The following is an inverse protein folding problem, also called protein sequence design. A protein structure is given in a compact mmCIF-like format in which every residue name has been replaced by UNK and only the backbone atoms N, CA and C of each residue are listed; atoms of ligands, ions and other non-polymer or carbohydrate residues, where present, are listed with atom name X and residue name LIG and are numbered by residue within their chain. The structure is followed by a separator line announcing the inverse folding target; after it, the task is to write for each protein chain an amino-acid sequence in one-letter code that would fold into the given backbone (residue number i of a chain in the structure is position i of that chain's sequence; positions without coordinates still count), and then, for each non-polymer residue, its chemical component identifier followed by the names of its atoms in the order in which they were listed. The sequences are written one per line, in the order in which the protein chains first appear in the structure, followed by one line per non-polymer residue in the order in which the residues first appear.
data_IF_401041467849
#
_entry.id   IF_401041467849
#
_cell.length_a   1.000
_cell.length_b   1.000
_cell.length_c   1.000
_cell.angle_alpha   90.00
_cell.angle_beta   90.00
_cell.angle_gamma   90.00
#
_symmetry.space_group_name_H-M   'P 1'
#
loop_
_entity.id
_entity.type
_entity.pdbx_description
1 polymer ?
#
# COMPACT_ATOMS: atom_id res chain seq x y z
N UNK A 1 17.21 -2.76 2.75
CA UNK A 1 15.83 -1.88 2.02
C UNK A 1 14.79 -2.51 1.34
N UNK A 2 14.30 -2.53 1.62
CA UNK A 2 12.50 -2.93 1.52
C UNK A 2 12.16 -2.75 0.12
N UNK A 3 12.01 -3.72 -0.66
CA UNK A 3 10.98 -3.13 -2.14
C UNK A 3 10.03 -2.73 -1.90
N UNK A 4 9.11 -1.89 -3.00
CA UNK A 4 7.81 -1.26 -2.78
C UNK A 4 7.09 -2.36 -2.99
N UNK A 5 5.62 -2.24 -2.64
CA UNK A 5 4.91 -3.22 -2.92
C UNK A 5 3.72 -2.71 -3.83
N UNK A 6 3.39 -3.49 -5.58
CA UNK A 6 2.96 -3.01 -6.39
C UNK A 6 2.00 -3.43 -6.72
N UNK A 7 0.37 -3.29 -6.90
CA UNK A 7 -0.27 -3.58 -7.96
C UNK A 7 -1.32 -2.71 -8.70
N UNK A 8 -2.07 -3.18 -9.66
CA UNK A 8 -3.24 -2.37 -10.26
C UNK A 8 -4.19 -2.38 -9.40
N UNK A 9 -4.86 -1.55 -9.11
CA UNK A 9 -6.81 -1.61 -8.54
C UNK A 9 -7.54 -1.24 -9.76
N UNK A 10 -8.22 -2.35 -10.24
CA UNK A 10 -9.05 -2.10 -11.44
C UNK A 10 -10.19 -1.80 -10.86
N UNK A 11 -10.60 -1.48 -9.80
CA UNK A 11 -12.09 -0.76 -9.61
C UNK A 11 -11.86 0.60 -8.75
N UNK A 12 -10.84 1.01 -9.25
CA UNK A 12 -10.88 2.61 -8.85
C UNK A 12 -12.05 3.33 -9.42
N UNK A 13 -12.20 4.06 -9.20
CA UNK A 13 -13.14 5.07 -9.58
C UNK A 13 -13.21 5.91 -11.01
N UNK A 14 -11.46 6.19 -11.31
CA UNK A 14 -10.76 6.64 -12.51
C UNK A 14 -10.66 5.45 -13.84
N UNK A 15 -10.74 4.27 -13.25
CA UNK A 15 -10.31 3.12 -14.01
C UNK A 15 -9.40 2.69 -13.08
N UNK A 16 -8.30 1.99 -13.92
CA UNK A 16 -7.33 0.89 -13.36
C UNK A 16 -6.12 2.11 -12.94
N UNK A 17 -6.20 2.00 -11.74
CA UNK A 17 -4.93 2.88 -11.20
C UNK A 17 -3.51 1.94 -10.14
N UNK A 18 -2.64 1.84 -11.01
CA UNK A 18 -1.22 1.84 -10.75
C UNK A 18 -0.96 2.14 -9.17
N UNK A 19 -0.95 1.23 -8.30
CA UNK A 19 -0.42 1.44 -6.56
C UNK A 19 0.69 1.14 -6.53
N UNK A 20 1.71 1.80 -5.53
CA UNK A 20 3.04 1.55 -5.40
C UNK A 20 3.38 2.13 -3.62
N UNK A 21 3.19 0.90 -3.16
CA UNK A 21 3.59 1.38 -1.82
C UNK A 21 4.99 1.19 -0.92
N UNK A 22 5.50 2.14 -0.17
CA UNK A 22 6.89 1.98 0.15
C UNK A 22 6.67 2.21 1.83
N UNK A 23 7.71 1.24 2.64
CA UNK A 23 7.40 1.69 4.16
C UNK A 23 8.89 1.80 4.49
N UNK A 24 8.58 3.19 5.54
CA UNK A 24 9.56 3.78 5.94
C UNK A 24 9.68 4.12 6.89
N UNK A 25 10.63 2.89 8.00
CA UNK A 25 9.81 3.33 9.40
C UNK A 25 8.59 3.28 9.85
N UNK A 26 7.99 4.28 11.11
CA UNK A 26 6.96 3.69 10.81
C UNK A 26 6.15 4.62 9.68
N UNK A 27 6.12 4.77 8.53
CA UNK A 27 5.72 5.45 7.84
C UNK A 27 5.01 4.39 6.29
N UNK A 28 3.51 4.33 6.51
CA UNK A 28 3.59 4.07 4.73
C UNK A 28 3.26 4.99 4.47
N UNK A 29 4.31 4.72 2.77
CA UNK A 29 3.51 5.66 1.95
C UNK A 29 3.38 5.57 0.71
N UNK A 30 2.23 6.14 -0.22
CA UNK A 30 1.51 5.53 -0.66
C UNK A 30 1.98 6.45 -2.65
N UNK A 31 1.74 5.81 -3.70
CA UNK A 31 1.65 6.36 -5.02
C UNK A 31 0.50 5.83 -5.76
N UNK A 32 0.50 6.41 -6.65
CA UNK A 32 -0.91 6.43 -7.44
C UNK A 32 -0.37 7.13 -8.63
N UNK A 33 -0.65 5.90 -9.85
CA UNK A 33 -0.38 6.39 -11.05
C UNK A 33 -1.80 5.59 -11.86
N UNK A 34 -2.93 7.40 -12.20
CA UNK A 34 -4.03 6.74 -12.97
C UNK A 34 -3.73 6.58 -14.44
N UNK A 35 -4.55 4.97 -15.20
CA UNK A 35 -4.37 5.62 -16.26
C UNK A 35 -4.62 6.58 -17.06
N UNK A 36 -3.99 6.52 -18.31
CA UNK A 36 -3.42 7.52 -18.78
C UNK A 36 -2.97 9.18 -18.17
N UNK A 37 -2.82 8.95 -17.49
CA UNK A 37 -1.95 9.80 -16.64
C UNK A 37 0.02 10.10 -16.58
N UNK A 38 0.77 11.10 -16.36
CA UNK A 38 1.74 11.37 -17.13
C UNK A 38 2.58 11.33 -16.10
N UNK A 39 2.05 11.01 -14.58
CA UNK A 39 2.89 11.05 -13.28
C UNK A 39 2.46 10.31 -12.39
N UNK A 40 3.13 9.90 -11.61
CA UNK A 40 2.51 9.68 -10.46
C UNK A 40 2.22 10.61 -9.35
N UNK A 41 1.07 10.15 -8.33
CA UNK A 41 0.29 11.36 -7.58
C UNK A 41 1.13 10.65 -6.03
N UNK A 42 1.48 11.52 -5.11
CA UNK A 42 1.86 11.14 -3.85
C UNK A 42 1.63 11.54 -2.56
N UNK A 43 0.23 12.58 -2.46
CA UNK A 43 -0.35 13.19 -2.24
C UNK A 43 -1.40 12.48 -1.72
N UNK A 44 -2.18 11.81 -2.84
CA UNK A 44 -3.36 10.77 -2.42
C UNK A 44 -3.68 10.33 -1.06
N UNK A 45 -4.96 10.07 -0.44
CA UNK A 45 -5.07 8.79 0.57
C UNK A 45 -5.58 8.32 -0.57
N UNK A 46 -5.07 6.71 0.74
CA UNK A 46 -5.60 5.83 -0.11
C UNK A 46 -6.73 5.19 0.65
N UNK A 47 -8.28 4.60 -0.35
CA UNK A 47 -9.66 4.38 0.31
C UNK A 47 -9.62 2.84 1.09
N UNK A 48 -10.72 2.75 1.80
CA UNK A 48 -10.49 1.83 3.05
C UNK A 48 -10.23 0.37 1.84
N UNK A 49 -10.56 0.12 1.04
CA UNK A 49 -10.88 -0.57 -0.38
C UNK A 49 -9.21 -1.39 -0.39
N UNK A 50 -8.16 0.00 -0.72
CA UNK A 50 -7.06 -0.08 -1.13
C UNK A 50 -6.34 -0.67 0.29
N UNK A 51 -6.56 0.27 1.09
CA UNK A 51 -5.88 -0.50 2.84
C UNK A 51 -6.06 -2.12 2.65
N UNK A 52 -7.21 -2.36 2.68
CA UNK A 52 -7.53 -3.85 2.54
C UNK A 52 -6.97 -4.86 1.38
N UNK A 53 -6.59 -4.37 0.04
CA UNK A 53 -5.85 -4.87 -0.57
C UNK A 53 -4.14 -4.82 -0.30
N UNK A 54 -3.99 -4.14 0.20
CA UNK A 54 -2.79 -4.28 0.93
C UNK A 54 -2.31 -5.29 1.60
N UNK A 55 -3.41 -5.28 3.21
CA UNK A 55 -3.30 -6.40 3.90
C UNK A 55 -3.38 -7.78 3.49
N UNK A 56 -4.07 -7.64 2.39
CA UNK A 56 -3.98 -8.96 1.31
C UNK A 56 -2.58 -9.22 0.76
N UNK A 57 -2.00 -8.25 0.19
CA UNK A 57 -1.03 -8.35 -0.33
C UNK A 57 -0.06 -9.04 0.70
N UNK A 58 0.41 -8.17 1.78
CA UNK A 58 1.27 -8.21 3.25
C UNK A 58 1.20 -9.64 3.07
N UNK A 59 -0.26 -10.25 3.82
CA UNK A 59 -0.56 -11.73 4.24
C UNK A 59 -0.13 -12.83 3.54
N UNK A 60 -0.28 -12.45 2.01
CA UNK A 60 0.02 -13.41 0.93
C UNK A 60 2.17 -13.50 1.07
N UNK A 61 2.60 -12.59 1.31
CA UNK A 61 4.22 -12.22 1.50
C UNK A 61 4.34 -13.25 2.76
N UNK A 62 3.70 -13.32 3.59
CA UNK A 62 4.05 -13.68 5.05
C UNK A 62 3.93 -15.34 4.89
N UNK A 63 2.54 -15.50 4.02
CA UNK A 63 2.32 -17.00 3.97
C UNK A 63 4.01 -17.77 3.19
N UNK A 64 4.31 -16.95 2.22
CA UNK A 64 5.33 -17.18 1.84
C UNK A 64 6.83 -17.31 2.17
N UNK A 65 6.66 -16.89 3.49
CA UNK A 65 7.95 -17.15 4.35
C UNK A 65 8.71 -15.65 4.41
N UNK A 66 8.36 -14.56 3.76
CA UNK A 66 8.60 -13.16 3.90
C UNK A 66 8.32 -12.51 5.18
N UNK A 67 9.30 -11.49 5.61
CA UNK A 67 9.56 -11.03 7.23
C UNK A 67 8.55 -9.64 7.34
N UNK A 68 6.95 -9.34 6.97
CA UNK A 68 6.09 -8.71 6.51
C UNK A 68 5.62 -8.00 7.93
N UNK A 69 5.57 -8.87 9.11
CA UNK A 69 4.42 -8.45 10.23
C UNK A 69 4.65 -7.04 10.49
N UNK A 70 5.97 -6.19 10.72
CA UNK A 70 5.54 -4.89 10.87
C UNK A 70 4.91 -4.45 10.18
N UNK A 71 4.99 -4.68 8.88
CA UNK A 71 4.45 -3.75 7.58
C UNK A 71 3.13 -4.26 7.96
N UNK A 72 2.26 -5.29 8.06
CA UNK A 72 0.96 -5.49 8.20
C UNK A 72 0.60 -5.10 9.33
N UNK A 73 1.39 -5.05 10.40
CA UNK A 73 0.38 -4.38 11.92
C UNK A 73 0.14 -2.73 11.50
N UNK A 74 1.65 -2.09 10.86
CA UNK A 74 1.33 -0.83 10.35
C UNK A 74 0.00 -0.85 9.46
N UNK A 75 -0.40 -1.01 8.49
CA UNK A 75 -1.26 -1.73 7.47
C UNK A 75 -2.27 -1.48 7.93
N UNK A 76 -2.81 -2.52 9.15
CA UNK A 76 -3.84 -2.38 10.09
C UNK A 76 -3.91 -1.57 10.82
N UNK A 77 -2.77 -0.77 11.04
CA UNK A 77 -3.08 0.62 11.88
C UNK A 77 -3.47 1.70 10.77
N UNK A 78 -3.76 1.39 10.13
CA UNK A 78 -3.80 2.55 8.60
C UNK A 78 -2.70 4.21 8.83
N UNK A 79 -1.53 3.04 8.99
CA UNK A 79 -0.19 4.31 9.15
C UNK A 79 -0.41 4.93 10.44
N UNK A 80 -0.96 4.84 11.02
CA UNK A 80 -1.23 5.68 12.57
C UNK A 80 -0.10 5.16 13.48
N UNK A 81 0.77 5.86 14.15
CA UNK A 81 1.65 5.44 15.20
C UNK A 81 0.74 5.03 16.36
N UNK A 82 1.30 3.69 16.81
CA UNK A 82 1.36 3.08 18.23
C UNK A 82 0.87 3.84 19.41
N UNK A 83 -0.27 3.79 20.23
CA UNK A 83 -0.11 4.73 20.99
C UNK A 83 0.80 3.93 22.38
N UNK A 84 1.41 4.73 22.96
CA UNK A 84 2.19 4.56 24.61
C UNK A 84 1.28 3.90 25.23
#
# INVERSE_FOLDING_TARGET
MRRPICWVDKEAPEGKTEIRVSFHADTVKWQFLDAGADGWVYDRRPTEEQWLQLEEKLDNLIQRGHHCDTELDLTRRRGKPKKA
#
